data_IF_046343208902
#
_entry.id   IF_046343208902
#
_cell.length_a   1.000
_cell.length_b   1.000
_cell.length_c   1.000
_cell.angle_alpha   90.00
_cell.angle_beta   90.00
_cell.angle_gamma   90.00
#
_symmetry.space_group_name_H-M   'P 1'
#
loop_
_entity.id
_entity.type
_entity.pdbx_description
1 polymer ?
#
# COMPACT_ATOMS: atom_id res chain seq x y z
N UNK A 1 -4.84 15.96 13.15
CA UNK A 1 -4.75 16.42 14.40
C UNK A 1 -4.94 15.10 15.62
N UNK A 2 -5.32 13.64 14.61
CA UNK A 2 -5.38 12.35 15.01
C UNK A 2 -4.26 11.83 16.10
N UNK A 3 -3.05 12.01 15.69
CA UNK A 3 -2.04 11.94 16.92
C UNK A 3 -1.61 12.89 18.60
N UNK A 4 -2.21 14.02 18.53
CA UNK A 4 -2.06 14.91 19.92
C UNK A 4 -2.92 14.45 20.88
N UNK A 5 -2.53 13.94 21.80
CA UNK A 5 -3.01 13.20 23.04
C UNK A 5 -3.48 14.38 24.12
N UNK A 6 -3.37 15.47 24.11
CA UNK A 6 -4.63 16.89 24.44
C UNK A 6 -4.56 18.08 23.67
N UNK A 7 -6.02 18.45 23.92
CA UNK A 7 -6.53 19.83 23.20
C UNK A 7 -6.27 20.91 23.82
N UNK A 8 -5.43 21.80 23.25
CA UNK A 8 -5.84 23.70 24.88
C UNK A 8 -6.76 24.47 23.91
N UNK A 9 -7.88 24.39 24.27
CA UNK A 9 -8.83 25.22 24.13
C UNK A 9 -9.34 25.86 24.61
N UNK A 10 -9.89 27.59 24.66
CA UNK A 10 -10.67 28.56 25.22
C UNK A 10 -11.83 28.18 24.99
N UNK A 11 -13.03 27.81 25.54
CA UNK A 11 -14.28 28.10 25.53
C UNK A 11 -14.62 29.58 24.96
N UNK A 12 -15.71 29.58 24.52
CA UNK A 12 -16.15 31.25 24.12
C UNK A 12 -16.73 31.77 25.41
N UNK A 13 -16.17 32.82 25.63
CA UNK A 13 -16.08 34.04 26.92
C UNK A 13 -15.70 33.36 28.03
N UNK A 14 -14.49 32.33 28.09
CA UNK A 14 -13.89 32.13 28.93
C UNK A 14 -12.73 32.96 29.27
N UNK A 15 -11.99 33.01 30.42
CA UNK A 15 -10.69 33.96 30.59
C UNK A 15 -9.64 33.44 30.14
N UNK A 16 -9.62 31.74 30.42
CA UNK A 16 -8.29 31.23 30.16
C UNK A 16 -8.21 29.92 29.42
N UNK A 17 -7.69 29.20 28.95
CA UNK A 17 -8.01 28.33 28.06
C UNK A 17 -7.08 26.64 28.93
N UNK A 18 -7.90 25.65 28.68
CA UNK A 18 -8.32 24.70 29.29
C UNK A 18 -7.49 23.07 28.51
N UNK A 19 -7.27 22.41 29.38
CA UNK A 19 -6.18 21.20 28.78
C UNK A 19 -7.22 20.38 28.78
N UNK A 20 -7.33 19.78 27.55
CA UNK A 20 -8.13 18.60 27.41
C UNK A 20 -7.62 17.30 26.89
N UNK A 21 -7.49 16.11 28.18
CA UNK A 21 -6.81 14.80 27.26
C UNK A 21 -8.05 14.30 26.27
N UNK A 22 -7.48 13.85 25.28
CA UNK A 22 -8.20 13.06 24.26
C UNK A 22 -8.31 11.79 24.56
N UNK A 23 -9.80 11.29 24.25
CA UNK A 23 -10.48 9.95 24.86
C UNK A 23 -11.39 9.76 23.66
N UNK A 24 -11.03 10.28 22.53
CA UNK A 24 -11.41 9.78 20.79
C UNK A 24 -11.09 9.04 20.12
N UNK A 25 -11.67 7.64 19.99
CA UNK A 25 -10.95 7.14 18.70
C UNK A 25 -12.12 7.41 17.41
N UNK A 26 -11.54 7.20 16.42
CA UNK A 26 -11.79 7.89 15.03
C UNK A 26 -12.02 6.86 14.39
N UNK A 27 -13.63 6.30 13.49
CA UNK A 27 -13.91 5.61 12.98
C UNK A 27 -13.84 6.34 11.71
N UNK A 28 -13.60 5.74 10.23
CA UNK A 28 -14.48 5.96 9.17
C UNK A 28 -14.60 5.08 7.94
N UNK A 29 -15.80 5.66 6.98
CA UNK A 29 -16.27 4.41 5.97
C UNK A 29 -15.95 5.16 4.54
N UNK A 30 -15.43 4.59 3.59
CA UNK A 30 -15.20 5.35 2.41
C UNK A 30 -15.89 3.96 1.32
N UNK A 31 -16.04 4.51 -0.16
CA UNK A 31 -16.64 3.89 -0.67
C UNK A 31 -15.15 3.32 -2.06
N UNK A 32 -14.09 3.77 -2.13
CA UNK A 32 -13.16 4.06 -2.28
C UNK A 32 -11.94 3.21 -1.75
N UNK A 33 -11.58 1.92 -2.37
CA UNK A 33 -10.64 1.19 -1.88
C UNK A 33 -9.22 1.77 -1.99
N UNK A 34 -8.88 2.93 -2.89
CA UNK A 34 -8.07 3.34 -2.13
C UNK A 34 -7.86 4.83 -2.10
N UNK A 35 -7.74 4.34 -0.36
CA UNK A 35 -7.99 6.13 0.63
C UNK A 35 -6.93 6.49 1.10
N UNK A 36 -5.86 5.91 1.16
CA UNK A 36 -4.44 6.01 1.61
C UNK A 36 -3.39 6.99 0.81
N UNK A 37 -3.59 8.43 0.92
CA UNK A 37 -3.04 8.93 -0.09
C UNK A 37 -1.08 9.43 0.77
N UNK A 38 -1.24 9.14 2.17
CA UNK A 38 -0.30 9.65 2.81
C UNK A 38 0.69 8.29 3.23
N UNK A 39 1.71 7.84 2.46
CA UNK A 39 2.00 6.03 2.24
C UNK A 39 2.94 6.63 4.01
N UNK A 40 3.66 7.28 4.19
CA UNK A 40 3.96 7.63 5.65
C UNK A 40 3.44 7.52 6.57
N UNK A 41 2.17 7.70 6.89
CA UNK A 41 1.31 7.86 7.64
C UNK A 41 0.41 6.70 8.13
N UNK A 42 0.17 5.56 7.15
CA UNK A 42 -0.56 4.99 7.02
C UNK A 42 -0.70 3.79 8.33
N UNK A 43 0.24 3.19 8.96
CA UNK A 43 0.56 2.99 10.09
C UNK A 43 -0.39 3.41 10.81
N UNK A 44 -1.16 4.65 10.97
CA UNK A 44 -2.10 5.01 12.01
C UNK A 44 -3.62 4.55 11.71
N UNK A 45 -3.79 4.23 10.39
CA UNK A 45 -5.09 3.26 10.04
C UNK A 45 -5.32 1.91 9.78
N UNK A 46 -6.13 1.31 10.25
CA UNK A 46 -6.17 -0.50 10.10
C UNK A 46 -7.60 -0.12 8.99
N UNK A 47 -6.99 -0.85 7.83
CA UNK A 47 -7.93 -0.84 6.73
C UNK A 47 -8.14 -2.26 7.24
N UNK A 48 -9.35 -2.31 6.62
CA UNK A 48 -10.31 -3.89 6.36
C UNK A 48 -11.12 -3.51 4.80
N UNK A 49 -11.60 -4.25 4.08
CA UNK A 49 -12.53 -4.22 2.99
C UNK A 49 -13.65 -5.11 3.67
N UNK A 50 -15.03 -4.36 3.79
CA UNK A 50 -16.44 -5.51 4.19
C UNK A 50 -16.81 -5.91 2.98
N UNK A 51 -16.53 -7.16 2.76
CA UNK A 51 -17.14 -7.84 1.92
C UNK A 51 -18.89 -7.97 2.17
N UNK A 52 -19.36 -7.61 3.26
CA UNK A 52 -20.77 -8.50 3.33
C UNK A 52 -20.76 -7.62 4.92
N UNK A 53 -22.11 -6.44 5.11
CA UNK A 53 -22.20 -5.54 6.41
C UNK A 53 -23.76 -6.68 6.81
N UNK A 54 -24.20 -7.43 8.09
CA UNK A 54 -25.06 -7.95 8.53
C UNK A 54 -25.92 -6.58 8.82
N UNK A 55 -26.62 -6.26 8.90
CA UNK A 55 -27.44 -5.13 9.52
C UNK A 55 -28.42 -5.53 10.47
N UNK A 56 -29.25 -6.32 9.61
CA UNK A 56 -30.43 -7.20 10.55
C UNK A 56 -30.37 -8.16 12.23
N UNK A 57 -29.33 -7.97 11.93
CA UNK A 57 -29.20 -8.85 13.38
C UNK A 57 -28.77 -7.65 14.58
N UNK A 58 -29.39 -7.72 15.52
CA UNK A 58 -29.12 -6.55 16.45
C UNK A 58 -27.60 -6.89 17.72
N UNK A 59 -26.89 -5.96 17.74
CA UNK A 59 -25.73 -6.16 17.92
C UNK A 59 -25.87 -6.31 19.87
N UNK A 60 -25.41 -7.28 20.42
CA UNK A 60 -25.31 -7.30 21.86
C UNK A 60 -24.45 -6.31 22.19
N UNK A 61 -24.59 -4.67 22.87
CA UNK A 61 -23.66 -3.95 23.32
C UNK A 61 -22.94 -4.74 24.63
N UNK A 62 -24.01 -5.10 25.29
CA UNK A 62 -23.33 -5.78 26.59
C UNK A 62 -22.14 -7.11 26.25
N UNK A 63 -22.48 -7.86 25.77
CA UNK A 63 -21.29 -8.48 25.73
C UNK A 63 -20.28 -7.96 25.32
N UNK A 64 -20.26 -7.11 23.96
CA UNK A 64 -19.10 -6.50 23.31
C UNK A 64 -18.20 -5.49 24.22
N UNK A 65 -19.09 -4.55 25.58
CA UNK A 65 -18.17 -4.05 26.52
C UNK A 65 -17.57 -5.33 27.46
N UNK A 66 -18.48 -5.81 27.95
CA UNK A 66 -17.89 -6.79 29.14
C UNK A 66 -16.29 -7.80 28.33
N UNK A 67 -16.29 -7.94 27.28
CA UNK A 67 -15.03 -8.32 26.51
C UNK A 67 -14.27 -7.54 26.40
N UNK A 68 -14.52 -6.03 26.15
CA UNK A 68 -13.75 -5.04 26.29
C UNK A 68 -13.24 -4.61 27.36
N UNK A 69 -13.86 -4.98 28.43
CA UNK A 69 -13.72 -4.99 29.94
C UNK A 69 -12.75 -5.60 30.07
N UNK A 70 -12.85 -7.34 30.54
CA UNK A 70 -12.26 -8.56 30.43
C UNK A 70 -10.88 -8.35 29.56
N UNK A 71 -10.93 -7.50 28.55
CA UNK A 71 -9.22 -7.20 27.96
C UNK A 71 -8.83 -6.43 28.62
N UNK A 72 -9.40 -5.01 29.10
CA UNK A 72 -8.60 -4.05 29.67
C UNK A 72 -8.44 -4.38 31.10
N UNK A 73 -8.60 -5.03 31.70
CA UNK A 73 -8.74 -5.83 33.31
C UNK A 73 -7.35 -6.58 32.96
N UNK A 74 -7.37 -7.74 31.81
CA UNK A 74 -6.01 -8.75 31.24
C UNK A 74 -5.09 -7.91 31.06
N UNK A 75 -4.66 -6.99 31.04
CA UNK A 75 -3.60 -6.08 30.75
C UNK A 75 -3.21 -6.56 29.15
N UNK A 76 -4.46 -6.32 28.11
CA UNK A 76 -4.36 -6.25 26.74
C UNK A 76 -3.21 -5.00 26.19
N UNK A 77 -2.37 -5.50 25.49
CA UNK A 77 -1.57 -4.41 25.04
C UNK A 77 -2.58 -3.25 23.79
N UNK A 78 -2.84 -2.66 24.42
CA UNK A 78 -3.42 -1.37 23.26
C UNK A 78 -2.52 -1.02 22.41
N UNK A 79 -1.19 -0.84 22.18
CA UNK A 79 -0.30 0.14 21.38
C UNK A 79 -0.07 -0.91 20.61
N UNK A 80 0.72 -0.55 19.23
CA UNK A 80 1.26 -1.23 18.21
C UNK A 80 2.85 -1.37 18.53
N UNK A 81 3.81 -2.85 18.54
CA UNK A 81 5.21 -2.77 18.34
C UNK A 81 5.42 -2.36 17.13
N UNK A 82 7.04 -2.05 16.91
CA UNK A 82 7.19 -1.76 15.35
C UNK A 82 7.16 -3.24 14.45
N UNK A 83 7.21 -4.39 14.49
CA UNK A 83 6.55 -5.93 14.38
C UNK A 83 4.79 -5.19 13.67
N UNK A 84 4.14 -5.33 14.43
CA UNK A 84 2.94 -4.92 14.09
C UNK A 84 2.36 -3.74 13.46
N UNK A 85 3.19 -2.22 13.41
CA UNK A 85 3.29 -1.49 12.73
C UNK A 85 3.54 -2.41 10.93
N UNK A 86 4.78 -2.78 10.63
CA UNK A 86 5.08 -3.63 9.68
C UNK A 86 3.94 -4.02 9.09
N UNK A 87 3.27 -5.24 9.84
CA UNK A 87 2.50 -5.72 9.40
C UNK A 87 0.92 -5.02 8.88
N UNK A 88 0.77 -3.66 9.71
CA UNK A 88 -0.04 -2.56 9.23
C UNK A 88 0.08 -2.13 8.18
N UNK A 89 1.38 -1.62 7.58
CA UNK A 89 1.54 -1.16 6.55
C UNK A 89 1.26 -2.12 5.29
N UNK A 90 2.25 -3.08 5.39
CA UNK A 90 1.95 -4.64 4.25
C UNK A 90 0.25 -4.65 4.09
N UNK A 91 -0.73 -4.90 5.14
CA UNK A 91 -2.22 -4.94 4.74
C UNK A 91 -2.30 -3.82 4.37
N UNK A 92 -2.25 -2.37 4.36
CA UNK A 92 -2.43 -1.18 3.95
C UNK A 92 -2.26 -0.90 2.77
N UNK A 93 -1.19 -1.36 2.19
CA UNK A 93 -0.58 -1.52 0.76
C UNK A 93 -1.89 -1.50 -0.35
N UNK A 94 -2.65 -2.46 -0.70
CA UNK A 94 -3.74 -2.07 -1.02
C UNK A 94 -5.03 -0.93 -1.25
N UNK A 95 -4.53 -0.45 -0.13
CA UNK A 95 -5.48 0.71 0.19
C UNK A 95 -4.80 2.35 -0.06
N UNK A 96 -3.69 2.13 -0.67
CA UNK A 96 -3.38 3.19 -0.77
C UNK A 96 -3.02 3.83 -2.25
N UNK A 97 -3.27 4.61 -2.96
CA UNK A 97 -3.73 5.96 -3.88
C UNK A 97 -2.29 5.69 -4.48
N UNK A 98 -2.05 4.83 -6.04
CA UNK A 98 -1.08 5.34 -6.71
C UNK A 98 -0.62 6.77 -7.31
N UNK A 99 0.26 7.59 -6.86
CA UNK A 99 1.04 8.49 -7.96
C UNK A 99 0.72 8.48 -9.30
N UNK A 100 0.05 9.70 -9.79
CA UNK A 100 0.33 9.59 -11.55
C UNK A 100 1.47 9.58 -11.98
N UNK A 101 2.74 9.70 -11.04
CA UNK A 101 4.02 9.59 -11.73
C UNK A 101 4.29 7.29 -11.22
N UNK A 102 4.08 7.61 -10.69
CA UNK A 102 4.00 5.59 -10.59
C UNK A 102 2.97 4.73 -11.60
N UNK A 103 1.64 5.16 -12.14
CA UNK A 103 0.81 4.74 -13.49
C UNK A 103 1.85 4.67 -14.44
N UNK A 104 2.54 6.61 -14.91
CA UNK A 104 2.97 6.75 -15.93
C UNK A 104 4.29 5.63 -16.36
N UNK A 105 4.86 5.65 -15.25
CA UNK A 105 6.30 4.72 -14.82
C UNK A 105 5.81 3.22 -15.55
N UNK A 106 4.88 2.87 -14.91
CA UNK A 106 4.83 1.33 -14.83
C UNK A 106 4.16 1.16 -16.68
N UNK A 107 3.55 2.04 -16.89
CA UNK A 107 2.86 2.41 -18.54
C UNK A 107 4.25 2.15 -19.32
N UNK A 108 5.30 2.53 -19.04
CA UNK A 108 6.36 2.96 -20.17
C UNK A 108 7.82 1.96 -19.72
N UNK A 109 8.18 1.80 -17.82
CA UNK A 109 8.68 1.15 -18.29
C UNK A 109 8.35 -0.06 -17.01
N UNK A 110 9.24 -1.38 -16.63
CA UNK A 110 9.55 -2.29 -15.96
C UNK A 110 10.45 -2.56 -15.05
N UNK A 111 10.64 -3.43 -13.91
CA UNK A 111 11.47 -4.14 -13.47
C UNK A 111 12.52 -4.95 -14.81
N UNK A 112 13.81 -5.15 -14.41
CA UNK A 112 14.39 -6.26 -15.38
C UNK A 112 14.27 -7.71 -14.35
N UNK A 113 14.10 -8.56 -15.45
CA UNK A 113 13.68 -9.91 -14.90
C UNK A 113 15.48 -10.35 -14.91
N UNK A 114 15.47 -11.69 -14.41
CA UNK A 114 17.01 -12.37 -13.97
C UNK A 114 17.95 -12.76 -15.53
N UNK A 115 19.02 -12.05 -15.68
CA UNK A 115 19.38 -12.23 -16.86
C UNK A 115 19.15 -11.42 -18.54
N UNK A 116 18.00 -10.59 -17.66
CA UNK A 116 17.47 -9.09 -18.60
C UNK A 116 18.83 -8.32 -18.98
N UNK A 117 18.60 -7.85 -20.51
CA UNK A 117 19.30 -6.28 -20.59
C UNK A 117 18.23 -5.16 -20.14
N UNK A 118 19.24 -4.45 -19.38
CA UNK A 118 18.42 -3.05 -18.69
C UNK A 118 19.14 -1.71 -18.98
N UNK A 119 18.58 -1.02 -18.48
CA UNK A 119 18.78 0.30 -19.27
C UNK A 119 19.30 0.98 -17.35
N UNK A 120 20.35 1.92 -17.52
CA UNK A 120 20.46 2.61 -16.26
C UNK A 120 20.41 4.06 -16.30
N UNK A 121 19.43 4.57 -15.66
CA UNK A 121 18.34 5.51 -15.43
C UNK A 121 18.33 5.87 -14.04
N UNK A 122 18.92 7.51 -14.15
CA UNK A 122 17.98 8.33 -13.18
C UNK A 122 16.71 8.83 -13.15
N UNK A 123 16.05 8.91 -12.06
CA UNK A 123 14.97 9.57 -12.56
C UNK A 123 14.48 10.58 -12.92
N UNK A 124 15.52 11.41 -13.64
CA UNK A 124 15.26 12.74 -13.79
C UNK A 124 15.54 11.92 -15.30
N UNK A 125 15.98 11.46 -15.74
CA UNK A 125 15.69 10.48 -17.02
C UNK A 125 14.97 9.49 -17.45
N UNK A 126 14.84 8.55 -16.38
CA UNK A 126 13.08 8.33 -16.47
C UNK A 126 11.92 9.82 -17.05
N UNK A 127 11.95 10.28 -15.45
CA UNK A 127 10.82 11.53 -16.25
C UNK A 127 10.83 12.31 -17.66
N UNK A 128 12.11 12.33 -17.91
CA UNK A 128 12.30 13.13 -19.27
C UNK A 128 11.74 11.99 -20.42
N UNK A 129 12.21 10.98 -20.49
CA UNK A 129 11.79 9.78 -21.24
C UNK A 129 9.97 10.08 -21.37
N UNK A 130 9.27 9.63 -19.89
CA UNK A 130 7.87 10.02 -19.99
C UNK A 130 7.40 10.57 -20.56
N UNK A 131 7.87 11.88 -19.80
CA UNK A 131 7.46 13.87 -20.32
C UNK A 131 7.52 13.80 -21.43
N UNK A 132 8.63 13.11 -22.84
CA UNK A 132 8.60 12.97 -24.00
C UNK A 132 7.76 12.66 -24.59
N UNK A 133 7.33 11.36 -24.13
CA UNK A 133 6.29 10.82 -24.96
C UNK A 133 4.88 10.87 -24.38
N UNK A 134 4.49 11.97 -23.44
CA UNK A 134 3.33 12.12 -22.59
C UNK A 134 2.70 13.29 -22.43
N UNK A 135 3.66 14.56 -22.81
CA UNK A 135 3.87 15.91 -22.79
C UNK A 135 3.71 15.96 -21.43
N UNK A 136 3.62 15.79 -20.57
CA UNK A 136 3.58 16.02 -19.05
C UNK A 136 4.70 16.73 -18.61
N UNK A 137 4.60 17.72 -18.23
CA UNK A 137 5.65 18.72 -17.59
C UNK A 137 6.58 18.20 -16.47
N UNK A 138 7.71 18.43 -16.51
CA UNK A 138 9.01 17.96 -15.81
C UNK A 138 8.97 19.02 -14.57
N UNK A 139 8.46 18.53 -12.98
CA UNK A 139 8.60 19.27 -12.20
C UNK A 139 10.16 18.67 -11.05
N UNK A 140 10.23 19.25 -10.38
CA UNK A 140 11.26 18.79 -9.19
C UNK A 140 10.58 17.44 -8.10
N UNK A 141 9.26 18.01 -7.99
CA UNK A 141 8.53 16.79 -7.30
C UNK A 141 8.32 15.72 -8.20
N UNK A 142 8.14 15.80 -9.43
CA UNK A 142 8.07 14.42 -10.11
C UNK A 142 9.11 13.86 -9.72
N UNK A 143 10.43 14.24 -10.05
CA UNK A 143 11.28 13.34 -10.29
C UNK A 143 11.44 12.67 -8.61
N UNK A 144 11.45 13.90 -7.42
CA UNK A 144 11.77 13.30 -6.28
C UNK A 144 10.67 11.96 -5.95
N UNK A 145 9.14 12.25 -6.53
CA UNK A 145 8.11 11.42 -6.09
C UNK A 145 8.50 9.58 -7.07
N UNK A 146 9.32 10.09 -8.10
CA UNK A 146 9.23 8.52 -8.82
C UNK A 146 10.34 8.19 -8.25
N UNK A 147 11.56 8.70 -7.71
CA UNK A 147 12.77 7.87 -6.88
C UNK A 147 12.58 7.69 -5.97
N UNK A 148 11.40 7.85 -5.26
CA UNK A 148 11.30 7.63 -3.75
C UNK A 148 10.30 6.40 -4.05
N UNK A 149 9.51 6.22 -4.72
CA UNK A 149 8.77 5.02 -5.60
C UNK A 149 9.63 4.39 -5.96
N UNK A 150 10.72 4.35 -6.62
CA UNK A 150 11.49 3.06 -7.53
C UNK A 150 11.98 2.60 -6.62
N UNK A 151 13.02 3.29 -5.10
CA UNK A 151 13.57 2.53 -4.29
C UNK A 151 12.58 2.42 -3.15
N UNK A 152 11.09 2.34 -2.88
CA UNK A 152 10.45 1.04 -1.75
C UNK A 152 9.28 0.22 -3.28
N UNK A 153 9.67 0.03 -4.32
CA UNK A 153 9.22 -0.82 -4.58
C UNK A 153 9.84 -1.90 -5.31
N UNK A 154 11.80 -1.63 -4.72
CA UNK A 154 12.52 -2.79 -4.62
C UNK A 154 13.36 -2.76 -6.12
N UNK A 155 13.52 -1.67 -6.98
CA UNK A 155 13.88 -1.72 -8.23
C UNK A 155 15.59 -1.78 -7.27
N UNK A 156 16.64 -2.10 -8.68
CA UNK A 156 18.22 -2.06 -7.89
C UNK A 156 18.29 -0.63 -8.22
N UNK A 157 19.69 -0.73 -7.29
CA UNK A 157 20.41 0.58 -7.77
C UNK A 157 21.37 1.00 -7.71
N UNK A 158 22.32 1.52 -7.92
CA UNK A 158 23.74 2.59 -7.29
C UNK A 158 23.81 3.63 -7.49
N UNK A 159 24.71 3.93 -7.15
CA UNK A 159 25.02 5.81 -6.62
C UNK A 159 26.46 5.86 -8.04
N UNK A 160 26.15 6.52 -8.86
CA UNK A 160 27.21 6.89 -9.01
C UNK A 160 27.39 8.93 -9.83
N UNK A 161 28.47 9.03 -9.05
CA UNK A 161 28.94 10.51 -8.80
C UNK A 161 28.08 11.26 -8.59
N UNK A 162 26.90 11.14 -6.94
CA UNK A 162 26.37 11.46 -6.54
C UNK A 162 24.91 11.76 -6.80
N UNK A 163 24.67 10.89 -7.88
CA UNK A 163 23.57 10.61 -8.58
C UNK A 163 22.97 8.98 -8.39
N UNK A 164 21.90 8.63 -8.21
CA UNK A 164 21.32 7.56 -8.24
C UNK A 164 20.67 7.44 -9.58
N UNK A 165 20.83 5.99 -10.21
CA UNK A 165 20.84 5.17 -11.20
C UNK A 165 19.75 3.83 -10.52
N UNK A 166 18.64 4.04 -11.47
CA UNK A 166 17.99 2.27 -11.40
C UNK A 166 17.84 1.60 -12.56
N UNK A 167 17.83 0.41 -12.29
CA UNK A 167 17.73 -0.30 -13.81
C UNK A 167 16.45 -0.77 -13.65
N UNK A 168 16.56 -0.28 -15.12
CA UNK A 168 14.61 -0.58 -15.57
C UNK A 168 15.13 -1.02 -17.07
N UNK A 169 13.76 -1.41 -17.86
CA UNK A 169 13.59 -1.97 -19.13
C UNK A 169 12.45 -1.05 -19.37
N UNK A 170 12.54 -0.52 -20.38
CA UNK A 170 11.72 0.69 -21.28
C UNK A 170 11.00 -0.08 -22.51
N UNK A 171 9.43 -0.07 -22.10
CA UNK A 171 8.22 -1.00 -22.66
C UNK A 171 8.90 -0.74 -24.22
N UNK A 172 8.31 -1.52 -25.16
CA UNK A 172 8.18 -1.09 -26.83
C UNK A 172 6.95 -0.97 -26.69
N UNK A 173 6.66 -0.28 -27.98
CA UNK A 173 5.78 0.50 -28.38
C UNK A 173 4.19 -0.93 -28.35
N UNK A 174 4.38 -1.90 -28.49
CA UNK A 174 3.49 -2.88 -28.71
C UNK A 174 3.20 -3.25 -27.11
N UNK A 175 4.31 -3.07 -26.37
CA UNK A 175 3.95 -3.85 -24.70
C UNK A 175 3.13 -2.32 -24.02
N UNK A 176 3.19 -0.93 -24.66
CA UNK A 176 2.71 -0.28 -24.03
C UNK A 176 0.87 -0.02 -24.28
N UNK A 177 1.18 -0.57 -25.48
CA UNK A 177 -0.23 -0.64 -26.21
C UNK A 177 -1.23 -1.61 -25.59
N UNK A 178 -0.59 -2.78 -25.06
CA UNK A 178 -1.12 -3.77 -24.45
C UNK A 178 -1.13 -3.53 -22.83
N UNK A 179 -0.80 -2.55 -22.33
CA UNK A 179 -0.94 -2.55 -20.96
C UNK A 179 -1.79 -1.10 -20.97
N UNK A 180 -2.11 -0.07 -21.59
CA UNK A 180 -2.95 0.60 -22.20
C UNK A 180 -4.30 0.00 -22.13
N UNK A 181 -4.69 -0.99 -23.07
CA UNK A 181 -5.76 -1.58 -23.78
C UNK A 181 -5.85 -2.70 -21.84
N UNK A 182 -5.24 -2.51 -20.92
CA UNK A 182 -5.06 -3.48 -19.41
C UNK A 182 -5.19 -5.20 -19.67
N UNK A 183 -4.38 -5.52 -20.84
CA UNK A 183 -4.28 -6.76 -21.10
C UNK A 183 -2.81 -8.09 -20.66
N UNK A 184 -2.38 -6.71 -20.18
CA UNK A 184 -0.79 -6.48 -19.31
C UNK A 184 -1.11 -6.23 -18.29
N UNK A 185 -0.71 -6.46 -16.87
CA UNK A 185 -0.71 -6.58 -15.36
C UNK A 185 1.25 -6.67 -15.53
N UNK A 186 1.96 -5.26 -15.24
CA UNK A 186 3.48 -5.92 -14.61
C UNK A 186 3.38 -6.75 -14.01
N UNK A 187 2.77 -6.62 -12.50
CA UNK A 187 2.69 -6.66 -10.62
C UNK A 187 3.37 -8.31 -10.81
N UNK A 188 2.70 -8.65 -11.93
CA UNK A 188 3.31 -10.39 -11.82
C UNK A 188 4.14 -10.97 -12.40
N UNK A 189 5.16 -10.65 -13.13
CA UNK A 189 6.23 -11.16 -13.49
C UNK A 189 7.16 -12.07 -13.34
N UNK A 190 7.21 -11.93 -11.96
CA UNK A 190 8.09 -12.56 -11.04
C UNK A 190 7.45 -14.08 -10.72
N UNK A 191 6.18 -14.20 -11.21
CA UNK A 191 5.50 -15.51 -10.48
C UNK A 191 5.38 -16.54 -11.70
N UNK A 192 5.88 -15.96 -13.14
CA UNK A 192 5.83 -16.98 -14.35
C UNK A 192 7.35 -17.55 -14.90
N UNK A 193 8.03 -17.41 -13.85
CA UNK A 193 9.19 -17.98 -14.86
C UNK A 193 9.97 -19.49 -13.84
N UNK A 194 8.78 -20.48 -13.51
CA UNK A 194 9.30 -21.47 -13.45
C UNK A 194 8.33 -22.51 -13.32
N UNK A 195 7.78 -22.65 -14.78
CA UNK A 195 6.98 -23.63 -15.20
C UNK A 195 7.31 -23.36 -16.21
N UNK A 196 8.52 -24.70 -17.27
CA UNK A 196 8.72 -24.98 -18.33
C UNK A 196 9.68 -26.31 -18.53
N UNK A 197 9.56 -26.87 -17.57
CA UNK A 197 9.40 -28.59 -17.47
C UNK A 197 8.90 -29.48 -17.03
N UNK A 198 7.82 -30.15 -18.28
CA UNK A 198 7.85 -31.14 -18.12
C UNK A 198 6.52 -31.37 -17.89
N UNK A 199 5.34 -31.16 -18.89
CA UNK A 199 4.26 -32.22 -19.11
C UNK A 199 4.56 -33.66 -18.37
N UNK A 200 3.49 -33.86 -17.87
CA UNK A 200 3.11 -35.82 -17.78
C UNK A 200 1.60 -35.67 -16.83
N UNK A 201 0.79 -35.98 -17.95
CA UNK A 201 -0.68 -35.96 -17.48
C UNK A 201 -1.17 -37.49 -16.28
N UNK A 202 -1.56 -36.62 -15.13
CA UNK A 202 -1.96 -38.00 -14.06
C UNK A 202 -3.07 -37.45 -13.35
N UNK A 203 -4.60 -38.51 -13.67
CA UNK A 203 -5.64 -38.08 -13.42
C UNK A 203 -5.71 -38.45 -11.98
N UNK A 204 -7.11 -37.75 -11.29
CA UNK A 204 -8.27 -38.39 -10.15
C UNK A 204 -7.23 -37.83 -8.80
N UNK A 205 -8.33 -37.55 -8.28
CA UNK A 205 -9.27 -36.87 -7.34
C UNK A 205 -9.22 -35.73 -6.28
N UNK A 206 -10.89 -35.95 -6.43
CA UNK A 206 -11.58 -34.87 -5.71
C UNK A 206 -10.68 -35.02 -4.16
N UNK A 207 -10.18 -33.98 -3.24
CA UNK A 207 -10.45 -33.75 -1.78
C UNK A 207 -10.19 -32.26 -1.37
N UNK A 208 -11.03 -31.96 -0.34
CA UNK A 208 -11.42 -30.55 0.20
C UNK A 208 -9.99 -30.32 0.10
N UNK A 209 -9.96 -28.53 -0.11
CA UNK A 209 -8.98 -27.50 0.44
C UNK A 209 -9.76 -26.54 1.40
N UNK A 210 -10.03 -26.84 2.55
CA UNK A 210 -10.40 -26.03 3.75
C UNK A 210 -9.37 -25.15 3.49
N UNK A 211 -9.16 -23.84 3.46
CA UNK A 211 -8.44 -22.46 3.74
C UNK A 211 -8.28 -22.47 5.08
N UNK A 212 -7.19 -22.54 5.57
CA UNK A 212 -6.80 -22.25 7.14
C UNK A 212 -7.93 -20.78 7.91
N UNK A 213 -8.78 -20.68 8.78
CA UNK A 213 -9.53 -19.61 9.05
C UNK A 213 -8.14 -18.99 9.59
N UNK A 214 -7.72 -17.93 9.55
CA UNK A 214 -7.21 -17.29 10.76
C UNK A 214 -7.90 -16.59 11.95
N UNK A 215 -8.08 -17.81 12.79
CA UNK A 215 -8.55 -17.64 14.30
C UNK A 215 -7.85 -15.84 14.63
N UNK A 216 -8.40 -15.02 15.30
CA UNK A 216 -8.17 -13.82 15.45
C UNK A 216 -8.04 -14.07 17.06
N UNK A 217 -7.71 -14.32 18.26
CA UNK A 217 -7.22 -14.19 18.83
C UNK A 217 -8.45 -13.00 20.10
N UNK A 218 -9.69 -13.31 19.72
CA UNK A 218 -10.80 -13.22 20.74
C UNK A 218 -11.20 -13.58 21.24
#
# INVERSE_FOLDING_TARGET
MITKNSVHERRAYAHNSETYERRASFAATVNDSQVLTDRTGSRRFLCFETVRIDYLTPVDYSHIYSQALALYKGGFKYWFSDTDIAEINDNNEPFQQSSPEEELFYTFFRKPCRFEAYLQLSSSEIIAKIAEKTRMPITQINVVNLGKMLKRTGFEHFIRNGKRFFNVIELTFDEVKAVQLGIRSYDNVDAQAVDNKGVVPNDKTDEGNEKPQIQLPF
#
